data_IF_743941247495
#
_entry.id   IF_743941247495
#
_cell.length_a   1.000
_cell.length_b   1.000
_cell.length_c   1.000
_cell.angle_alpha   90.00
_cell.angle_beta   90.00
_cell.angle_gamma   90.00
#
_symmetry.space_group_name_H-M   'P 1'
#
loop_
_entity.id
_entity.type
_entity.pdbx_description
1 polymer ?
#
# COMPACT_ATOMS: atom_id res chain seq x y z
N UNK A 1 -19.63 -15.58 -6.21
CA UNK A 1 -17.99 -14.98 -7.17
C UNK A 1 -17.45 -15.69 -8.13
N UNK A 2 -17.52 -15.28 -9.01
CA UNK A 2 -16.73 -16.10 -10.41
C UNK A 2 -15.35 -16.04 -10.64
N UNK A 3 -14.66 -16.95 -10.57
CA UNK A 3 -13.14 -16.70 -10.64
C UNK A 3 -12.27 -15.45 -11.67
N UNK A 4 -13.24 -15.40 -12.57
CA UNK A 4 -13.35 -14.81 -13.76
C UNK A 4 -13.23 -12.91 -13.44
N UNK A 5 -14.01 -12.93 -12.06
CA UNK A 5 -14.30 -11.06 -11.72
C UNK A 5 -12.97 -10.37 -10.85
N UNK A 6 -12.05 -11.11 -10.00
CA UNK A 6 -10.75 -11.26 -9.90
C UNK A 6 -9.88 -11.35 -10.59
N UNK A 7 -9.43 -11.81 -11.31
CA UNK A 7 -8.62 -11.72 -12.75
C UNK A 7 -8.99 -10.34 -13.40
N UNK A 8 -10.07 -9.98 -14.07
CA UNK A 8 -10.06 -8.65 -14.43
C UNK A 8 -9.89 -7.42 -13.37
N UNK A 9 -9.91 -7.80 -12.10
CA UNK A 9 -10.26 -6.32 -11.00
C UNK A 9 -8.85 -6.18 -10.85
N UNK A 10 -7.66 -7.36 -11.07
CA UNK A 10 -6.64 -7.47 -10.92
C UNK A 10 -5.38 -7.12 -12.22
N UNK A 11 -5.85 -7.22 -13.35
CA UNK A 11 -5.50 -6.80 -14.83
C UNK A 11 -5.98 -5.11 -14.76
N UNK A 12 -6.87 -4.68 -14.47
CA UNK A 12 -7.31 -3.37 -14.74
C UNK A 12 -6.04 -2.42 -13.97
N UNK A 13 -5.86 -3.16 -12.22
CA UNK A 13 -4.83 -2.72 -11.47
C UNK A 13 -3.36 -1.90 -11.34
N UNK A 14 -3.20 -3.44 -12.71
CA UNK A 14 -1.67 -3.44 -12.97
C UNK A 14 -1.79 -2.62 -14.15
N UNK A 15 -2.69 -2.25 -15.22
CA UNK A 15 -2.27 -1.18 -16.31
C UNK A 15 -2.58 0.02 -15.41
N UNK A 16 -3.30 0.67 -14.60
CA UNK A 16 -3.52 1.83 -14.01
C UNK A 16 -2.50 2.00 -12.98
N UNK A 17 -1.38 1.59 -12.73
CA UNK A 17 -0.17 1.60 -12.34
C UNK A 17 1.36 1.50 -13.41
N UNK A 18 0.81 1.33 -13.97
CA UNK A 18 1.78 0.84 -15.33
C UNK A 18 1.76 2.72 -15.96
N UNK A 19 0.53 2.89 -16.34
CA UNK A 19 0.29 4.26 -17.20
C UNK A 19 0.41 5.43 -16.18
N UNK A 20 0.33 5.18 -15.10
CA UNK A 20 0.39 6.37 -13.72
C UNK A 20 2.28 6.64 -13.69
N UNK A 21 3.12 5.24 -13.76
CA UNK A 21 4.13 5.51 -13.77
C UNK A 21 4.78 6.27 -15.00
N UNK A 22 4.14 5.71 -16.51
CA UNK A 22 5.03 6.35 -17.52
C UNK A 22 4.64 7.89 -17.40
N UNK A 23 3.28 8.45 -16.83
CA UNK A 23 3.37 9.92 -17.26
C UNK A 23 3.81 10.48 -16.03
N UNK A 24 4.77 9.91 -14.65
CA UNK A 24 5.41 10.54 -13.94
C UNK A 24 6.54 10.85 -14.42
N UNK A 25 7.24 9.90 -14.94
CA UNK A 25 8.21 9.49 -16.10
C UNK A 25 8.60 10.93 -17.26
N UNK A 26 7.24 10.69 -17.62
CA UNK A 26 7.19 11.96 -18.67
C UNK A 26 7.52 13.31 -18.09
N UNK A 27 6.80 13.68 -17.18
CA UNK A 27 6.66 14.90 -16.28
C UNK A 27 7.97 15.31 -15.72
N UNK A 28 8.87 14.27 -15.22
CA UNK A 28 10.70 14.61 -14.69
C UNK A 28 10.94 14.86 -15.73
N UNK A 29 10.80 14.00 -17.40
CA UNK A 29 11.33 14.75 -18.54
C UNK A 29 11.62 15.91 -19.15
N UNK A 30 9.93 15.87 -18.76
CA UNK A 30 9.43 17.34 -19.26
C UNK A 30 10.39 18.80 -18.35
N UNK A 31 10.90 17.96 -16.77
CA UNK A 31 11.04 19.68 -16.01
C UNK A 31 12.77 19.59 -16.28
N UNK A 32 13.45 18.50 -16.81
CA UNK A 32 14.92 18.12 -17.55
C UNK A 32 15.34 19.11 -18.71
N UNK A 33 14.19 18.98 -19.98
CA UNK A 33 14.14 19.79 -20.76
C UNK A 33 14.13 20.80 -20.89
N UNK A 34 13.37 21.69 -20.23
CA UNK A 34 13.13 23.26 -20.45
C UNK A 34 14.49 24.32 -20.26
N UNK A 35 14.79 24.71 -20.29
CA UNK A 35 16.06 25.73 -20.56
C UNK A 35 15.34 27.16 -20.14
N UNK A 36 13.84 27.16 -19.88
CA UNK A 36 13.67 28.42 -19.28
C UNK A 36 13.35 28.64 -17.89
N UNK A 37 13.58 29.45 -17.56
CA UNK A 37 14.01 29.68 -15.86
C UNK A 37 12.44 30.14 -15.53
N UNK A 38 11.34 30.61 -16.30
CA UNK A 38 10.10 30.58 -15.66
C UNK A 38 9.66 29.04 -15.67
N UNK A 39 10.14 28.20 -16.05
CA UNK A 39 9.30 26.54 -15.68
C UNK A 39 10.01 25.81 -14.54
N UNK A 40 11.37 26.53 -14.84
CA UNK A 40 12.04 25.86 -13.36
C UNK A 40 12.11 26.26 -12.13
N UNK A 41 11.51 27.36 -11.70
CA UNK A 41 10.20 28.30 -10.64
C UNK A 41 9.22 27.39 -10.25
N UNK A 42 8.72 27.21 -11.19
CA UNK A 42 7.09 26.58 -11.33
C UNK A 42 7.27 25.13 -10.49
N UNK A 43 8.55 24.44 -11.23
CA UNK A 43 8.84 22.99 -11.03
C UNK A 43 9.09 23.33 -9.66
N UNK A 44 10.14 23.93 -8.95
CA UNK A 44 10.58 23.46 -7.70
C UNK A 44 9.66 23.94 -6.25
N UNK A 45 8.38 24.87 -6.55
CA UNK A 45 6.88 25.26 -5.99
C UNK A 45 6.31 23.92 -6.62
N UNK A 46 6.51 23.34 -6.98
CA UNK A 46 5.59 22.33 -7.27
C UNK A 46 6.02 20.72 -6.29
N UNK A 47 7.22 20.84 -6.46
CA UNK A 47 8.34 19.52 -5.85
C UNK A 47 7.96 19.85 -4.41
N UNK A 48 8.54 21.37 -3.83
CA UNK A 48 7.85 21.92 -2.22
C UNK A 48 6.54 21.49 -1.41
N UNK A 49 5.72 21.47 -2.50
CA UNK A 49 4.12 21.54 -2.51
C UNK A 49 3.80 19.86 -1.78
N UNK A 50 4.95 19.08 -3.01
CA UNK A 50 4.37 17.70 -2.97
C UNK A 50 5.20 17.22 -1.59
N UNK A 51 6.57 17.47 -1.15
CA UNK A 51 6.89 17.22 0.01
C UNK A 51 6.27 17.80 1.33
N UNK A 52 5.44 18.96 1.37
CA UNK A 52 4.83 19.32 2.12
C UNK A 52 3.19 18.21 2.43
N UNK A 53 2.88 17.69 1.16
CA UNK A 53 1.58 17.00 1.76
C UNK A 53 2.25 15.28 1.54
N UNK A 54 3.42 15.35 1.31
CA UNK A 54 3.70 13.59 1.59
C UNK A 54 4.32 13.46 2.73
N UNK A 55 5.02 15.05 4.01
CA UNK A 55 5.31 15.43 5.38
C UNK A 55 4.20 15.05 6.20
N UNK A 56 2.62 15.59 5.50
CA UNK A 56 1.69 15.24 6.46
C UNK A 56 0.76 13.87 6.29
N UNK A 57 0.93 13.65 4.96
CA UNK A 57 0.55 12.01 5.12
C UNK A 57 1.02 11.04 5.86
N UNK A 58 2.15 10.78 6.11
CA UNK A 58 2.91 10.50 6.82
C UNK A 58 2.71 10.30 8.17
N UNK A 59 2.77 12.05 8.87
CA UNK A 59 2.80 12.39 10.06
C UNK A 59 1.34 11.37 10.85
N UNK A 60 -0.11 11.97 9.30
CA UNK A 60 -1.27 11.03 9.86
C UNK A 60 -1.27 9.23 9.94
N UNK A 61 -0.81 8.66 8.76
CA UNK A 61 -0.66 7.28 8.62
C UNK A 61 0.31 7.06 9.87
N UNK A 62 1.05 7.39 10.52
CA UNK A 62 1.99 7.31 11.72
C UNK A 62 1.01 7.29 12.84
N UNK A 63 0.92 8.22 12.92
CA UNK A 63 -0.15 8.55 14.13
C UNK A 63 -1.81 7.77 14.28
N UNK A 64 -2.20 7.30 12.71
CA UNK A 64 -3.15 6.06 12.90
C UNK A 64 -3.00 4.53 12.57
N UNK A 65 -2.31 4.72 12.86
CA UNK A 65 -1.79 2.99 12.37
C UNK A 65 -2.30 2.52 12.71
N UNK A 66 -2.27 2.11 14.27
CA UNK A 66 -3.46 0.96 15.25
C UNK A 66 -4.72 0.91 14.17
N UNK A 67 -5.25 2.20 14.30
CA UNK A 67 -6.42 2.54 13.96
C UNK A 67 -7.00 2.32 12.16
N UNK A 68 -5.99 2.65 11.74
CA UNK A 68 -6.33 2.21 9.92
C UNK A 68 -6.27 0.71 9.70
N UNK A 69 -5.14 -0.01 10.62
CA UNK A 69 -4.67 -1.12 10.29
C UNK A 69 -6.09 -2.08 10.97
N UNK A 70 -6.75 -1.68 12.04
CA UNK A 70 -8.12 -2.41 12.73
C UNK A 70 -9.21 -2.32 11.87
N UNK A 71 -9.63 -0.90 11.02
CA UNK A 71 -10.50 -0.66 10.31
C UNK A 71 -9.88 -1.39 9.12
N UNK A 72 -8.95 -1.84 8.39
CA UNK A 72 -9.12 -2.24 7.23
C UNK A 72 -9.05 -4.46 7.85
N UNK A 73 -8.91 -4.58 9.20
CA UNK A 73 -9.73 -5.78 9.38
C UNK A 73 -10.57 -5.78 9.64
N UNK A 74 -11.31 -5.25 9.44
CA UNK A 74 -12.98 -5.49 9.42
C UNK A 74 -12.99 -5.89 8.18
N UNK A 75 -12.71 -5.50 7.05
CA UNK A 75 -13.11 -6.75 6.02
C UNK A 75 -12.80 -7.91 5.95
N UNK A 76 -12.41 -8.51 6.96
CA UNK A 76 -12.10 -9.77 7.20
C UNK A 76 -13.69 -10.18 8.16
N UNK A 77 -14.14 -9.45 8.66
CA UNK A 77 -15.62 -9.30 9.17
C UNK A 77 -17.07 -9.96 8.68
N UNK A 78 -16.67 -8.98 7.62
CA UNK A 78 -17.60 -8.96 5.91
C UNK A 78 -17.09 -10.48 5.65
N UNK A 79 -16.19 -10.95 4.82
CA UNK A 79 -15.78 -12.10 4.92
C UNK A 79 -16.17 -13.66 5.86
N UNK A 80 -16.51 -12.75 6.92
CA UNK A 80 -16.38 -14.04 7.93
C UNK A 80 -18.09 -14.23 7.77
N UNK A 81 -18.98 -13.51 7.70
CA UNK A 81 -20.27 -13.13 7.39
C UNK A 81 -20.86 -13.82 6.44
N UNK A 82 -19.58 -13.56 4.85
CA UNK A 82 -20.50 -14.59 4.06
C UNK A 82 -20.04 -16.40 4.39
N UNK A 83 -18.83 -16.13 5.27
CA UNK A 83 -18.32 -18.20 5.26
C UNK A 83 -19.22 -18.35 5.69
N UNK A 84 -20.25 -17.39 6.99
CA UNK A 84 -21.40 -18.08 7.79
C UNK A 84 -22.48 -18.18 6.46
N UNK A 85 -22.53 -17.58 5.40
CA UNK A 85 -23.92 -17.96 4.28
C UNK A 85 -23.58 -18.48 3.38
N UNK A 86 -21.87 -18.75 2.89
CA UNK A 86 -21.48 -19.68 2.16
C UNK A 86 -19.92 -20.13 2.34
N UNK A 87 -19.73 -21.59 2.84
CA UNK A 87 -18.55 -22.22 2.78
C UNK A 87 -17.82 -21.74 2.00
N UNK A 88 -16.49 -21.89 2.24
CA UNK A 88 -15.19 -21.16 1.40
C UNK A 88 -14.80 -19.82 1.21
N UNK A 89 -15.55 -18.96 1.40
CA UNK A 89 -15.31 -17.48 1.55
C UNK A 89 -13.82 -17.15 2.18
N UNK A 90 -13.77 -17.84 3.10
CA UNK A 90 -12.51 -17.34 4.48
C UNK A 90 -11.60 -18.73 4.08
N UNK A 91 -11.68 -19.43 3.24
CA UNK A 91 -10.44 -20.35 2.92
C UNK A 91 -8.84 -19.56 2.32
N UNK A 92 -9.44 -18.60 1.41
CA UNK A 92 -7.97 -17.71 0.96
C UNK A 92 -7.37 -17.40 2.31
N UNK A 93 -8.03 -16.58 2.94
CA UNK A 93 -7.37 -15.89 4.14
C UNK A 93 -6.89 -16.91 5.03
N UNK A 94 -7.57 -17.65 5.52
CA UNK A 94 -6.96 -18.98 6.18
C UNK A 94 -5.56 -19.19 5.72
N UNK A 95 -5.35 -20.41 4.20
CA UNK A 95 -4.59 -20.42 3.52
C UNK A 95 -3.40 -19.51 3.15
N UNK A 96 -3.33 -18.29 3.18
CA UNK A 96 -2.84 -17.47 3.04
C UNK A 96 -1.52 -16.79 4.36
N UNK A 97 -2.32 -16.50 5.13
CA UNK A 97 -2.00 -15.76 6.61
C UNK A 97 -1.90 -17.23 7.72
N UNK A 98 -2.10 -18.01 7.01
CA UNK A 98 -1.73 -19.67 8.26
C UNK A 98 -2.94 -19.46 9.56
N UNK A 99 -3.56 -19.27 9.06
CA UNK A 99 -4.84 -18.75 10.63
C UNK A 99 -5.86 -19.57 10.58
N UNK A 100 -6.84 -19.81 11.52
CA UNK A 100 -8.07 -20.30 11.59
C UNK A 100 -8.94 -19.40 12.21
N UNK A 101 -10.22 -19.14 11.11
CA UNK A 101 -11.57 -18.54 12.09
C UNK A 101 -11.10 -16.87 11.87
N UNK A 102 -12.61 -16.43 12.57
CA UNK A 102 -12.51 -14.75 12.71
C UNK A 102 -11.37 -14.29 14.05
N UNK A 103 -11.31 -14.88 14.78
CA UNK A 103 -10.74 -14.64 16.46
C UNK A 103 -9.64 -16.28 16.47
N UNK A 104 -10.60 -16.78 16.33
CA UNK A 104 -10.23 -18.30 16.70
C UNK A 104 -10.68 -19.47 16.25
N UNK A 105 -10.17 -21.07 15.91
CA UNK A 105 -10.96 -21.99 15.35
C UNK A 105 -12.11 -22.40 16.25
N UNK A 106 -12.30 -21.57 17.65
CA UNK A 106 -13.62 -21.67 18.28
C UNK A 106 -14.88 -21.54 17.77
N UNK A 107 -14.42 -20.00 16.47
CA UNK A 107 -16.04 -19.52 16.01
C UNK A 107 -16.33 -20.67 15.10
N UNK A 108 -15.72 -21.39 14.27
CA UNK A 108 -16.64 -22.37 13.83
C UNK A 108 -17.32 -22.87 14.46
N UNK A 109 -16.92 -23.54 15.64
CA UNK A 109 -17.40 -24.83 16.65
C UNK A 109 -18.99 -24.05 17.48
N UNK A 110 -18.72 -22.89 17.64
CA UNK A 110 -19.79 -22.09 18.27
C UNK A 110 -21.12 -21.92 17.00
N UNK A 111 -20.63 -21.99 16.10
CA UNK A 111 -22.14 -21.35 14.48
C UNK A 111 -21.99 -23.26 14.24
N UNK A 112 -21.68 -23.90 15.47
CA UNK A 112 -22.19 -25.62 14.46
C UNK A 112 -21.25 -25.85 13.55
N UNK A 113 -20.20 -25.87 13.25
CA UNK A 113 -19.34 -26.12 12.22
C UNK A 113 -17.94 -26.29 12.57
N UNK A 114 -17.54 -27.53 11.71
CA UNK A 114 -16.56 -27.53 11.81
C UNK A 114 -15.24 -26.96 10.89
N UNK A 115 -14.39 -26.85 11.58
CA UNK A 115 -12.51 -26.13 11.27
C UNK A 115 -12.93 -26.92 9.33
N UNK A 116 -12.61 -25.99 8.99
CA UNK A 116 -12.31 -26.52 7.08
C UNK A 116 -10.64 -26.68 7.06
N UNK A 117 -10.57 -27.62 6.40
CA UNK A 117 -8.93 -28.45 6.04
C UNK A 117 -8.26 -27.10 6.31
N UNK A 118 -8.12 -26.19 5.82
CA UNK A 118 -7.65 -24.92 5.65
C UNK A 118 -6.99 -24.53 6.70
N UNK A 119 -7.73 -24.57 8.07
CA UNK A 119 -7.56 -24.33 9.50
C UNK A 119 -6.31 -25.43 9.84
N UNK A 120 -5.97 -26.58 9.23
CA UNK A 120 -4.87 -27.63 10.21
C UNK A 120 -3.75 -27.56 8.96
N UNK A 121 -2.20 -27.60 9.68
CA UNK A 121 -1.08 -27.32 9.02
C UNK A 121 -1.15 -28.98 8.19
N UNK A 122 -0.91 -28.80 6.98
CA UNK A 122 -0.73 -29.44 5.99
C UNK A 122 -2.07 -29.95 5.34
N UNK A 123 -3.66 -29.30 5.66
CA UNK A 123 -4.54 -29.52 5.14
C UNK A 123 -5.25 -30.72 5.26
N UNK A 124 -4.34 -31.19 7.05
CA UNK A 124 -5.48 -32.70 7.81
C UNK A 124 -5.94 -32.59 8.77
N UNK A 125 -7.65 -32.52 8.47
CA UNK A 125 -8.45 -32.63 9.62
C UNK A 125 -8.53 -34.04 10.66
N UNK A 126 -7.93 -34.84 10.42
CA UNK A 126 -7.33 -36.27 11.46
C UNK A 126 -6.36 -35.82 12.11
N UNK A 127 -5.82 -34.87 12.26
CA UNK A 127 -4.66 -34.81 13.61
C UNK A 127 -4.83 -33.77 14.05
N UNK A 128 -5.25 -33.72 15.13
CA UNK A 128 -6.22 -32.48 16.00
C UNK A 128 -4.78 -31.29 16.23
N UNK A 129 -3.95 -31.99 16.59
CA UNK A 129 -2.55 -31.30 16.58
C UNK A 129 -2.03 -30.13 15.95
N UNK A 130 -2.15 -30.26 14.54
CA UNK A 130 -2.22 -29.18 13.87
C UNK A 130 -3.49 -28.20 13.65
N UNK A 131 -4.19 -28.37 14.32
CA UNK A 131 -5.27 -27.25 14.29
C UNK A 131 -4.18 -25.68 14.86
N UNK A 132 -4.54 -24.90 13.12
CA UNK A 132 -3.71 -23.18 14.06
C UNK A 132 -4.81 -22.58 15.20
N UNK A 133 -4.05 -22.51 15.93
CA UNK A 133 -4.93 -21.78 17.50
C UNK A 133 -5.43 -20.05 17.08
N UNK A 134 -4.83 -20.04 15.89
CA UNK A 134 -4.48 -18.04 15.89
C UNK A 134 -5.65 -17.39 14.65
N UNK A 135 -6.53 -16.54 15.43
CA UNK A 135 -7.16 -15.73 14.20
C UNK A 135 -6.74 -15.48 12.98
N UNK A 136 -7.51 -15.32 12.46
CA UNK A 136 -7.28 -14.28 11.24
C UNK A 136 -7.24 -13.13 11.40
N UNK A 137 -7.81 -12.69 12.27
CA UNK A 137 -8.35 -11.21 12.49
C UNK A 137 -6.85 -10.34 12.56
N UNK A 138 -6.33 -11.13 13.52
CA UNK A 138 -5.04 -10.68 14.68
C UNK A 138 -3.79 -10.65 13.10
N UNK A 139 -3.77 -12.08 12.14
CA UNK A 139 -2.91 -12.14 11.93
C UNK A 139 -3.12 -10.94 10.50
N UNK A 140 -4.26 -10.62 10.09
CA UNK A 140 -4.52 -9.91 9.14
C UNK A 140 -3.91 -7.88 9.54
N UNK A 141 -4.28 -7.78 10.84
CA UNK A 141 -4.33 -7.21 11.54
C UNK A 141 -2.67 -6.37 11.56
N UNK A 142 -1.81 -7.56 11.71
CA UNK A 142 -0.23 -7.48 11.66
C UNK A 142 0.58 -7.03 10.12
N UNK A 143 -0.41 -7.69 9.35
CA UNK A 143 0.07 -7.84 8.17
C UNK A 143 0.02 -6.02 7.64
N UNK A 144 -1.36 -5.76 7.45
CA UNK A 144 -1.74 -4.28 7.29
C UNK A 144 -0.56 -3.06 8.18
N UNK A 145 -0.61 -3.99 9.63
CA UNK A 145 0.69 -2.85 10.08
C UNK A 145 2.00 -2.85 9.51
N UNK A 146 2.71 -4.22 9.42
CA UNK A 146 3.76 -4.50 8.43
C UNK A 146 3.79 -3.22 7.25
N UNK A 147 3.18 -3.90 6.43
CA UNK A 147 2.75 -2.94 5.13
C UNK A 147 2.69 -1.39 5.29
N UNK A 148 2.23 -1.05 6.48
CA UNK A 148 2.09 0.11 6.45
C UNK A 148 3.38 1.10 6.59
N UNK A 149 4.00 0.45 7.48
CA UNK A 149 5.25 0.75 7.90
C UNK A 149 6.29 0.41 6.82
N UNK A 150 6.12 -0.75 5.87
CA UNK A 150 7.07 -0.66 4.85
C UNK A 150 6.81 0.77 3.68
N UNK A 151 5.37 1.13 3.25
CA UNK A 151 4.90 2.21 2.79
C UNK A 151 5.41 3.49 3.57
N UNK A 152 5.81 3.47 4.72
CA UNK A 152 6.07 4.55 5.30
C UNK A 152 7.61 5.15 4.74
N UNK A 153 8.11 3.86 4.76
CA UNK A 153 9.91 4.03 4.98
C UNK A 153 9.75 4.63 3.37
N UNK A 154 9.06 3.56 2.81
CA UNK A 154 9.30 4.31 1.20
C UNK A 154 8.85 5.82 0.87
N UNK A 155 8.23 6.09 1.19
CA UNK A 155 7.44 7.59 1.27
C UNK A 155 8.69 8.59 1.57
N UNK A 156 9.41 7.70 3.14
CA UNK A 156 10.82 8.80 4.04
C UNK A 156 11.47 8.48 2.49
N UNK A 157 12.26 7.47 1.93
CA UNK A 157 13.07 8.02 0.98
C UNK A 157 12.66 8.13 -0.19
N UNK A 158 11.82 8.46 -0.23
CA UNK A 158 11.60 9.49 -1.85
C UNK A 158 10.91 10.70 -1.69
N UNK A 159 10.72 11.30 -0.06
CA UNK A 159 11.08 12.95 0.46
C UNK A 159 12.23 12.79 0.24
N UNK A 160 13.19 12.30 0.60
CA UNK A 160 14.63 12.71 0.34
C UNK A 160 15.57 12.36 -0.85
N UNK A 161 14.80 11.69 -1.88
CA UNK A 161 15.21 11.74 -3.04
C UNK A 161 14.35 13.58 -4.14
N UNK A 162 13.38 13.61 -3.73
CA UNK A 162 12.65 14.91 -3.82
C UNK A 162 13.61 16.00 -3.53
N UNK A 163 13.88 16.11 -2.28
CA UNK A 163 15.39 17.32 -1.94
C UNK A 163 16.50 17.33 -2.70
N UNK A 164 17.03 16.10 -2.55
CA UNK A 164 18.30 16.13 -3.46
C UNK A 164 17.67 16.57 -5.13
N UNK A 165 16.52 16.42 -5.79
CA UNK A 165 16.36 16.51 -7.24
C UNK A 165 16.14 18.34 -6.78
N UNK A 166 15.11 18.79 -5.68
CA UNK A 166 14.78 20.35 -5.70
C UNK A 166 16.31 21.04 -5.76
N UNK A 167 17.21 20.55 -4.63
CA UNK A 167 18.36 20.93 -4.91
C UNK A 167 18.94 21.16 -5.74
N UNK A 168 19.01 20.18 -6.35
CA UNK A 168 19.95 20.35 -7.90
C UNK A 168 19.13 21.23 -8.67
N UNK A 169 17.60 21.21 -9.12
CA UNK A 169 17.25 22.43 -9.85
C UNK A 169 17.29 23.77 -9.37
N UNK A 170 17.11 24.16 -7.89
CA UNK A 170 17.86 25.30 -7.17
C UNK A 170 18.92 25.67 -7.86
N UNK A 171 20.25 24.37 -7.37
CA UNK A 171 21.70 25.48 -8.25
C UNK A 171 21.62 25.24 -10.09
N UNK A 172 20.16 24.65 -10.69
CA UNK A 172 20.42 24.92 -12.43
C UNK A 172 19.92 26.17 -12.08
N UNK A 173 18.70 26.28 -11.60
CA UNK A 173 17.83 27.84 -11.62
C UNK A 173 19.02 28.95 -11.60
N UNK A 174 19.89 29.22 -10.43
CA UNK A 174 20.72 29.87 -10.15
C UNK A 174 21.59 30.23 -11.24
N UNK A 175 22.34 28.73 -11.81
CA UNK A 175 23.21 29.21 -13.01
C UNK A 175 22.32 29.66 -13.88
N UNK A 176 22.00 29.10 -14.44
CA UNK A 176 20.70 30.37 -15.78
C UNK A 176 20.81 31.13 -15.99
N UNK A 177 19.92 31.93 -13.94
CA UNK A 177 19.83 32.99 -14.17
C UNK A 177 21.49 34.19 -13.72
N UNK A 178 22.15 33.14 -13.59
CA UNK A 178 24.09 34.00 -13.43
C UNK A 178 24.01 34.35 -15.08
N UNK A 179 24.09 32.98 -15.57
CA UNK A 179 24.72 33.47 -17.49
C UNK A 179 23.65 34.48 -17.90
N UNK A 180 22.20 34.59 -17.57
CA UNK A 180 21.78 35.56 -18.42
C UNK A 180 21.66 37.02 -18.15
N UNK A 181 22.21 36.76 -16.58
CA UNK A 181 22.60 38.09 -16.55
C UNK A 181 23.85 38.98 -16.86
N UNK A 182 25.04 37.95 -17.03
CA UNK A 182 26.11 38.07 -17.89
C UNK A 182 26.36 38.21 -19.39
N UNK A 183 25.17 37.90 -20.40
CA UNK A 183 24.72 38.28 -21.69
C UNK A 183 24.36 39.56 -21.68
N UNK A 184 24.26 39.74 -20.55
CA UNK A 184 23.48 41.49 -20.53
C UNK A 184 24.43 43.20 -20.72
N UNK A 185 25.80 42.68 -20.31
CA UNK A 185 27.02 42.98 -20.25
C UNK A 185 27.94 42.73 -21.84
#
# INVERSE_FOLDING_TARGET
NNPNDVGSMGAYAYIGVGVTTFVVFIFLNFGAIRQNVGCTVTFIVLMVLAILAQAVVIFFMVAGRDSVASNLSNALDTAWEEELKKEGAMSIYEEWFNCCGRASPQDYIVNERMPPPTCFIDHDPNIPQNLIETGCRIKFEDYWINLLNIFNILACILIGLELIVSFIACCLCNSIRNDRRRSYY
#
